data_IF_740351326657
#
_entry.id   IF_740351326657
#
_cell.length_a   1.000
_cell.length_b   1.000
_cell.length_c   1.000
_cell.angle_alpha   90.00
_cell.angle_beta   90.00
_cell.angle_gamma   90.00
#
_symmetry.space_group_name_H-M   'P 1'
#
loop_
_entity.id
_entity.type
_entity.pdbx_description
1 polymer ?
#
# COMPACT_ATOMS: atom_id res chain seq x y z
N UNK A 1 59.91 43.72 7.13
CA UNK A 1 60.07 42.26 6.01
C UNK A 1 60.08 41.56 6.57
N UNK A 2 59.31 40.79 6.90
CA UNK A 2 57.79 39.95 5.95
C UNK A 2 56.83 39.61 6.31
N UNK A 3 55.73 40.28 6.12
CA UNK A 3 54.41 39.44 5.72
C UNK A 3 53.75 38.61 5.01
N UNK A 4 53.33 37.60 5.98
CA UNK A 4 52.86 36.45 4.74
C UNK A 4 51.44 36.62 4.56
N UNK A 5 50.88 36.90 3.59
CA UNK A 5 49.50 36.90 3.06
C UNK A 5 49.61 35.67 2.23
N UNK A 6 48.47 34.57 2.95
CA UNK A 6 47.99 33.70 2.20
C UNK A 6 46.43 34.38 1.76
N UNK A 7 46.29 34.44 -0.11
CA UNK A 7 45.53 34.54 -0.86
C UNK A 7 44.64 33.19 -0.30
N UNK A 8 43.47 32.87 0.43
CA UNK A 8 42.73 31.96 0.12
C UNK A 8 41.56 32.86 -1.61
N UNK A 9 41.81 31.22 -2.46
CA UNK A 9 41.20 31.39 -3.40
C UNK A 9 39.30 31.12 -2.62
N UNK A 10 38.58 31.76 -3.18
CA UNK A 10 36.61 31.85 -3.06
C UNK A 10 36.63 30.38 -3.65
N UNK A 11 35.98 29.70 -2.61
CA UNK A 11 35.67 28.19 -2.98
C UNK A 11 34.58 28.41 -4.28
N UNK A 12 34.37 27.94 -5.13
CA UNK A 12 33.49 27.59 -6.08
C UNK A 12 32.16 26.85 -5.14
N UNK A 13 31.61 27.43 -4.76
CA UNK A 13 30.06 26.28 -4.40
C UNK A 13 29.81 26.03 -5.72
N UNK A 14 29.71 24.56 -5.84
CA UNK A 14 28.86 24.17 -6.70
C UNK A 14 27.36 24.28 -6.61
N UNK A 15 27.01 24.94 -7.93
CA UNK A 15 25.41 24.63 -8.01
C UNK A 15 24.56 23.36 -6.93
N UNK A 16 23.99 24.04 -5.99
CA UNK A 16 22.87 23.21 -5.74
C UNK A 16 21.91 22.55 -6.88
N UNK A 17 22.48 21.15 -7.24
CA UNK A 17 21.14 20.64 -8.36
C UNK A 17 20.09 20.36 -7.78
N UNK A 18 18.96 20.93 -8.71
CA UNK A 18 17.67 21.18 -8.38
C UNK A 18 16.98 20.06 -8.37
N UNK A 19 16.53 19.78 -7.67
CA UNK A 19 15.36 18.53 -7.37
C UNK A 19 14.33 18.40 -8.68
N UNK A 20 14.36 17.14 -9.20
CA UNK A 20 13.86 17.19 -10.65
C UNK A 20 12.05 16.55 -10.35
N UNK A 21 11.65 16.80 -11.28
CA UNK A 21 10.14 16.66 -11.05
C UNK A 21 10.16 15.81 -12.75
N UNK A 22 8.96 15.05 -13.26
CA UNK A 22 8.53 14.98 -13.98
C UNK A 22 7.29 15.55 -14.44
N UNK A 23 6.74 15.80 -15.80
CA UNK A 23 5.93 16.45 -16.02
C UNK A 23 4.38 15.52 -15.90
N UNK A 24 3.14 16.03 -15.23
CA UNK A 24 1.90 15.38 -15.04
C UNK A 24 1.69 14.97 -16.11
N UNK A 25 1.69 15.13 -17.56
CA UNK A 25 0.91 14.84 -18.62
C UNK A 25 1.55 13.56 -19.16
N UNK A 26 3.14 12.91 -18.47
CA UNK A 26 3.21 10.98 -18.07
C UNK A 26 2.30 10.38 -17.48
N UNK A 27 1.81 11.21 -16.28
CA UNK A 27 1.07 10.21 -15.36
C UNK A 27 -0.26 10.27 -16.29
N UNK A 28 -0.99 11.33 -17.41
CA UNK A 28 -2.92 11.32 -17.65
C UNK A 28 -2.34 10.52 -18.46
N UNK A 29 -1.43 10.46 -19.81
CA UNK A 29 -1.06 9.92 -20.95
C UNK A 29 -1.21 8.26 -20.63
N UNK A 30 -0.30 7.58 -19.18
CA UNK A 30 0.11 6.63 -19.24
C UNK A 30 -1.17 5.61 -18.28
N UNK A 31 -2.24 6.71 -18.22
CA UNK A 31 -3.48 6.04 -16.65
C UNK A 31 -4.45 4.82 -17.78
N UNK A 32 -4.10 3.58 -17.62
CA UNK A 32 -4.94 2.50 -18.79
C UNK A 32 -4.92 1.71 -17.80
N UNK A 33 -6.24 1.17 -17.81
CA UNK A 33 -6.56 -0.41 -17.50
C UNK A 33 -6.01 -1.70 -18.32
N UNK A 34 -5.04 -1.20 -19.01
CA UNK A 34 -4.48 -2.25 -19.96
C UNK A 34 -2.34 -3.27 -19.56
N UNK A 35 -2.23 -2.98 -18.25
CA UNK A 35 -1.55 -3.42 -17.58
C UNK A 35 -2.05 -5.13 -16.80
N UNK A 36 -0.86 -5.76 -16.57
CA UNK A 36 -0.92 -7.32 -16.47
C UNK A 36 -1.68 -7.32 -14.61
N UNK A 37 -0.93 -6.31 -14.32
CA UNK A 37 -1.17 -6.10 -12.47
C UNK A 37 -2.74 -5.87 -13.04
N UNK A 38 -3.50 -4.62 -13.44
CA UNK A 38 -4.68 -4.28 -13.76
C UNK A 38 -5.67 -5.60 -13.99
N UNK A 39 -5.44 -6.14 -14.83
CA UNK A 39 -5.97 -7.76 -15.23
C UNK A 39 -6.13 -8.16 -14.51
N UNK A 40 -4.39 -9.03 -13.45
CA UNK A 40 -4.91 -9.74 -11.84
C UNK A 40 -6.18 -9.15 -11.06
N UNK A 41 -5.82 -7.94 -10.54
CA UNK A 41 -6.94 -7.31 -9.60
C UNK A 41 -7.99 -7.11 -10.13
N UNK A 42 -8.24 -6.97 -11.39
CA UNK A 42 -9.86 -7.17 -12.12
C UNK A 42 -10.08 -7.88 -11.85
N UNK A 43 -9.65 -9.20 -11.96
CA UNK A 43 -9.91 -10.89 -11.61
C UNK A 43 -10.44 -11.10 -10.05
N UNK A 44 -9.45 -10.58 -9.76
CA UNK A 44 -9.64 -10.78 -7.75
C UNK A 44 -10.72 -10.14 -7.38
N UNK A 45 -10.90 -9.18 -7.28
CA UNK A 45 -12.11 -7.92 -7.32
C UNK A 45 -13.34 -8.46 -7.90
N UNK A 46 -13.27 -9.25 -9.16
CA UNK A 46 -14.63 -9.76 -9.92
C UNK A 46 -15.12 -10.88 -9.02
N UNK A 47 -14.06 -11.49 -9.04
CA UNK A 47 -14.09 -13.06 -7.78
C UNK A 47 -14.94 -12.25 -6.29
N UNK A 48 -14.59 -11.35 -5.69
CA UNK A 48 -14.81 -11.05 -4.68
C UNK A 48 -16.00 -9.69 -4.34
N UNK A 49 -15.98 -8.70 -5.18
CA UNK A 49 -17.30 -8.03 -5.00
C UNK A 49 -18.45 -8.05 -6.13
N UNK A 50 -17.89 -9.20 -7.27
CA UNK A 50 -19.36 -9.39 -8.55
C UNK A 50 -19.41 -7.83 -9.32
N UNK A 51 -20.64 -7.54 -9.50
CA UNK A 51 -21.29 -6.03 -9.91
C UNK A 51 -20.10 -4.84 -9.46
N UNK A 52 -19.84 -4.70 -8.10
CA UNK A 52 -19.49 -3.48 -7.95
C UNK A 52 -17.68 -3.85 -7.76
N UNK A 53 -17.29 -4.95 -8.19
CA UNK A 53 -15.63 -4.99 -9.08
C UNK A 53 -15.20 -3.30 -9.85
N UNK A 54 -16.12 -3.08 -10.38
CA UNK A 54 -16.30 -1.93 -11.56
C UNK A 54 -16.01 -0.87 -10.89
N UNK A 55 -16.51 -0.34 -10.06
CA UNK A 55 -16.79 0.99 -8.98
C UNK A 55 -15.38 1.13 -8.22
N UNK A 56 -15.17 -0.30 -7.33
CA UNK A 56 -13.96 -0.20 -6.96
C UNK A 56 -12.36 -0.18 -8.08
N UNK A 57 -12.60 -1.06 -8.85
CA UNK A 57 -11.37 -0.48 -9.70
C UNK A 57 -11.10 0.52 -10.70
N UNK A 58 -12.41 1.36 -10.68
CA UNK A 58 -12.50 2.60 -11.61
C UNK A 58 -11.65 3.81 -10.24
N UNK A 59 -12.37 3.20 -8.80
CA UNK A 59 -11.47 4.39 -7.77
C UNK A 59 -10.39 4.06 -7.54
N UNK A 60 -9.66 2.69 -7.87
CA UNK A 60 -8.35 2.50 -7.51
C UNK A 60 -7.58 3.18 -8.74
N UNK A 61 -8.06 3.10 -10.09
CA UNK A 61 -7.35 3.58 -11.07
C UNK A 61 -6.63 5.17 -10.92
N UNK A 62 -7.93 5.58 -10.57
CA UNK A 62 -8.51 7.18 -10.52
C UNK A 62 -7.20 7.51 -9.03
N UNK A 63 -7.94 6.67 -8.12
CA UNK A 63 -6.80 7.25 -6.84
C UNK A 63 -5.09 6.99 -6.93
N UNK A 64 -5.15 6.00 -7.55
CA UNK A 64 -3.28 5.58 -7.37
C UNK A 64 -3.02 5.97 -8.58
N UNK A 65 -3.43 6.82 -9.66
CA UNK A 65 -3.16 6.79 -11.15
C UNK A 65 -2.53 5.78 -11.59
N UNK A 66 -2.65 4.54 -11.51
CA UNK A 66 -2.13 3.27 -12.05
C UNK A 66 -1.64 3.73 -13.65
N UNK A 67 -0.54 3.20 -13.80
CA UNK A 67 -0.11 3.54 -15.42
C UNK A 67 -0.08 2.73 -16.01
N UNK A 68 -0.51 2.18 -17.30
CA UNK A 68 0.65 1.17 -18.20
C UNK A 68 1.43 1.54 -19.59
N UNK A 69 2.11 0.52 -19.19
CA UNK A 69 3.24 0.66 -20.78
C UNK A 69 2.96 -0.05 -21.93
N UNK A 70 3.10 0.12 -23.09
CA UNK A 70 2.80 -0.67 -24.73
C UNK A 70 2.76 -2.31 -23.59
N UNK A 71 3.94 -2.59 -23.36
CA UNK A 71 4.08 -4.01 -23.19
C UNK A 71 3.03 -4.74 -21.89
N UNK A 72 2.47 -4.16 -21.49
CA UNK A 72 1.76 -4.32 -20.17
C UNK A 72 2.24 -4.15 -18.54
N UNK A 73 3.49 -3.90 -18.69
CA UNK A 73 3.83 -3.27 -17.27
C UNK A 73 2.84 -2.25 -16.54
N UNK A 74 2.76 -2.08 -15.44
CA UNK A 74 2.10 -1.32 -14.40
C UNK A 74 3.16 -0.36 -14.22
N UNK A 75 3.03 1.11 -14.06
CA UNK A 75 3.66 2.23 -13.33
C UNK A 75 2.65 2.94 -12.72
N UNK A 76 3.49 2.06 -11.13
CA UNK A 76 3.09 3.27 -9.62
C UNK A 76 4.16 4.08 -9.70
N UNK A 77 3.54 5.34 -9.82
CA UNK A 77 3.72 6.53 -9.98
C UNK A 77 3.77 7.26 -8.60
N UNK A 78 5.11 7.54 -8.29
CA UNK A 78 5.29 8.53 -7.23
C UNK A 78 5.38 9.71 -7.07
N UNK A 79 4.01 9.88 -6.30
CA UNK A 79 3.78 11.57 -6.51
C UNK A 79 3.33 11.67 -5.13
N UNK A 80 3.94 13.07 -4.79
CA UNK A 80 4.09 13.64 -3.35
C UNK A 80 3.02 14.30 -2.96
N UNK A 81 2.82 14.99 -1.62
CA UNK A 81 1.67 15.56 -1.04
C UNK A 81 1.73 17.25 -1.89
N UNK A 82 2.07 17.78 -2.32
CA UNK A 82 2.14 18.64 -3.08
C UNK A 82 1.61 18.58 -4.16
N UNK A 83 1.55 17.29 -4.95
CA UNK A 83 1.27 16.71 -6.62
C UNK A 83 2.61 16.79 -7.08
N UNK A 84 3.69 17.10 -6.73
CA UNK A 84 4.70 16.88 -8.31
C UNK A 84 4.75 15.55 -8.25
N UNK A 85 5.27 15.10 -9.45
CA UNK A 85 5.54 13.45 -9.74
C UNK A 85 7.18 13.42 -9.86
N UNK A 86 7.36 12.96 -8.90
CA UNK A 86 9.24 12.30 -8.29
C UNK A 86 9.55 11.50 -9.31
N UNK A 87 8.92 10.00 -9.61
CA UNK A 87 9.02 8.91 -10.96
C UNK A 87 7.89 8.48 -10.57
N UNK A 88 7.83 7.43 -11.86
CA UNK A 88 6.97 6.13 -11.36
C UNK A 88 7.61 4.64 -11.87
N UNK A 89 7.82 3.87 -10.61
CA UNK A 89 8.21 2.17 -11.00
C UNK A 89 8.02 1.59 -11.83
N UNK A 90 8.01 1.10 -12.86
CA UNK A 90 7.49 0.26 -13.58
C UNK A 90 8.13 -1.20 -13.43
N UNK A 91 7.05 -2.57 -13.58
CA UNK A 91 7.34 -3.38 -12.98
C UNK A 91 6.20 -4.56 -13.96
N UNK A 92 6.74 -5.87 -13.75
CA UNK A 92 5.62 -6.80 -14.94
C UNK A 92 5.06 -7.73 -13.81
N UNK A 93 4.00 -8.09 -13.86
CA UNK A 93 3.18 -9.14 -13.21
C UNK A 93 2.56 -10.20 -14.51
N UNK A 94 2.17 -11.35 -13.60
CA UNK A 94 1.26 -12.61 -14.25
C UNK A 94 -0.17 -11.95 -14.10
N UNK A 95 -0.57 -11.92 -15.10
CA UNK A 95 -2.31 -11.29 -14.45
C UNK A 95 -2.81 -12.65 -14.35
N UNK A 96 -2.45 -13.98 -13.82
CA UNK A 96 -3.55 -14.73 -13.63
C UNK A 96 -3.47 -15.31 -11.80
N UNK A 97 -2.12 -15.01 -11.68
CA UNK A 97 -1.78 -15.30 -10.33
C UNK A 97 -1.36 -14.23 -9.54
N UNK A 98 -1.06 -13.27 -10.09
CA UNK A 98 -0.37 -12.12 -9.77
C UNK A 98 0.98 -11.52 -8.73
N UNK A 99 1.97 -12.94 -9.29
CA UNK A 99 3.24 -13.05 -9.32
C UNK A 99 3.61 -11.68 -10.00
N UNK A 100 5.20 -10.98 -9.07
CA UNK A 100 5.75 -10.47 -10.02
C UNK A 100 6.75 -11.27 -10.48
N UNK A 101 6.86 -10.92 -11.93
CA UNK A 101 7.59 -11.21 -13.19
C UNK A 101 9.23 -10.65 -12.87
N UNK A 102 9.98 -11.49 -11.82
CA UNK A 102 11.14 -11.29 -12.64
C UNK A 102 12.52 -11.60 -13.59
N UNK A 103 12.61 -10.42 -14.26
CA UNK A 103 13.78 -10.91 -14.88
C UNK A 103 14.92 -11.45 -14.52
N UNK A 104 15.69 -11.93 -15.44
CA UNK A 104 16.72 -13.11 -15.09
C UNK A 104 17.75 -12.50 -14.21
N UNK A 105 18.99 -12.20 -15.17
CA UNK A 105 20.40 -11.33 -14.73
C UNK A 105 19.57 -10.12 -15.02
N UNK A 106 19.17 -9.35 -15.64
CA UNK A 106 19.18 -7.92 -15.42
C UNK A 106 17.50 -7.55 -14.60
N UNK A 107 17.54 -6.42 -14.33
CA UNK A 107 17.08 -6.30 -13.23
C UNK A 107 15.39 -5.70 -13.61
N UNK A 108 14.46 -6.76 -13.60
CA UNK A 108 12.78 -6.50 -13.52
C UNK A 108 12.09 -5.21 -13.58
N UNK A 109 12.60 -4.28 -12.90
CA UNK A 109 12.36 -3.03 -12.75
C UNK A 109 13.32 -1.85 -13.24
N UNK A 110 12.05 -1.23 -14.05
CA UNK A 110 12.25 -0.20 -14.72
C UNK A 110 11.84 1.34 -13.89
N UNK A 111 12.59 2.22 -13.92
CA UNK A 111 12.26 3.75 -13.77
C UNK A 111 11.67 4.59 -14.59
N UNK A 112 10.47 5.05 -14.77
CA UNK A 112 10.37 6.19 -15.74
C UNK A 112 11.37 7.55 -15.71
N UNK A 113 12.28 8.13 -14.74
CA UNK A 113 13.39 8.93 -14.80
C UNK A 113 14.36 8.56 -15.42
N UNK A 114 14.88 7.28 -15.25
CA UNK A 114 16.05 6.53 -16.38
C UNK A 114 15.40 6.05 -17.30
N UNK A 115 14.12 6.24 -17.79
CA UNK A 115 13.88 5.90 -19.29
C UNK A 115 13.95 7.62 -20.36
N UNK A 116 13.32 8.97 -18.77
CA UNK A 116 13.29 10.16 -19.96
C UNK A 116 14.35 10.57 -20.13
N UNK A 117 15.68 9.92 -19.31
CA UNK A 117 16.92 10.84 -19.01
C UNK A 117 17.62 9.89 -20.41
N UNK A 118 17.38 8.50 -20.96
CA UNK A 118 18.08 8.00 -21.70
C UNK A 118 17.11 8.51 -22.96
N UNK A 119 16.19 8.82 -23.20
CA UNK A 119 15.52 9.58 -24.45
C UNK A 119 15.70 10.88 -23.80
N UNK A 120 16.72 12.14 -23.35
CA UNK A 120 17.06 12.89 -23.38
C UNK A 120 15.99 14.28 -22.92
N UNK A 121 14.75 13.63 -22.72
CA UNK A 121 13.14 14.34 -22.36
C UNK A 121 13.92 15.24 -20.53
N UNK A 122 14.56 14.81 -19.91
CA UNK A 122 14.86 14.71 -18.44
C UNK A 122 16.35 15.50 -18.97
N UNK A 123 17.50 16.30 -18.00
CA UNK A 123 18.85 17.01 -18.32
C UNK A 123 19.17 15.85 -17.40
N UNK A 124 20.62 15.84 -17.40
CA UNK A 124 21.36 14.56 -17.13
C UNK A 124 21.70 14.75 -15.55
N UNK A 125 21.67 16.15 -15.21
CA UNK A 125 21.68 16.72 -14.05
C UNK A 125 20.50 16.73 -13.16
N UNK A 126 18.97 16.09 -13.37
CA UNK A 126 17.55 15.78 -12.75
C UNK A 126 18.56 14.81 -11.44
N UNK A 127 17.80 15.32 -10.13
CA UNK A 127 18.08 14.95 -9.35
C UNK A 127 16.78 13.95 -8.88
N UNK A 128 16.91 12.63 -8.74
CA UNK A 128 15.94 11.88 -8.14
C UNK A 128 15.95 12.40 -6.15
N UNK A 129 14.61 12.61 -5.77
CA UNK A 129 14.21 12.13 -5.12
C UNK A 129 12.64 11.67 -4.63
N UNK A 130 12.89 10.48 -4.21
CA UNK A 130 11.86 9.81 -3.91
C UNK A 130 10.71 9.78 -2.61
N UNK A 131 9.08 9.42 -3.27
CA UNK A 131 7.96 9.87 -1.88
C UNK A 131 7.40 8.64 -1.98
N UNK A 132 6.97 8.37 -0.88
CA UNK A 132 5.84 7.09 -0.95
C UNK A 132 5.12 7.43 -1.86
N UNK A 133 4.49 5.98 -2.55
CA UNK A 133 3.93 5.53 -3.14
C UNK A 133 2.45 5.91 -2.86
N UNK A 134 1.31 6.45 -3.12
CA UNK A 134 -0.29 7.15 -2.35
C UNK A 134 0.05 8.12 -2.10
N UNK A 135 1.34 8.85 -1.55
CA UNK A 135 1.76 9.73 -0.56
C UNK A 135 0.34 11.40 -0.92
N UNK A 136 0.30 11.30 -2.55
CA UNK A 136 -0.28 12.52 -2.54
C UNK A 136 -1.98 12.48 -2.34
N UNK A 137 -2.34 11.54 -1.43
CA UNK A 137 -3.87 11.08 -0.95
C UNK A 137 -3.67 11.35 0.55
N UNK A 138 -3.22 12.04 1.14
CA UNK A 138 -2.90 12.31 2.09
C UNK A 138 -3.30 13.69 2.16
N UNK A 139 -3.02 14.46 1.67
CA UNK A 139 -3.78 15.69 1.59
C UNK A 139 -5.12 15.59 1.41
N UNK A 140 -6.22 14.35 0.19
CA UNK A 140 -7.46 14.36 0.09
C UNK A 140 -7.94 13.84 1.40
N UNK A 141 -7.18 12.77 1.87
CA UNK A 141 -8.09 12.58 3.32
C UNK A 141 -7.53 12.29 4.30
N UNK A 142 -7.27 13.95 5.21
CA UNK A 142 -6.11 14.07 6.15
C UNK A 142 -6.86 13.18 7.31
N UNK A 143 -7.91 12.66 7.83
CA UNK A 143 -8.41 12.55 8.84
C UNK A 143 -8.59 10.88 8.55
N UNK A 144 -8.41 10.37 7.84
CA UNK A 144 -8.08 8.76 7.43
C UNK A 144 -6.93 8.28 7.66
N UNK A 145 -7.16 6.65 8.80
CA UNK A 145 -5.35 6.45 8.98
C UNK A 145 -4.70 5.93 7.94
N UNK A 146 -3.94 6.13 7.77
CA UNK A 146 -2.77 6.09 6.57
C UNK A 146 -1.83 4.41 7.09
N UNK A 147 -2.07 3.49 6.45
CA UNK A 147 -1.87 2.79 5.93
C UNK A 147 -0.23 2.45 5.33
N UNK A 148 0.96 2.10 5.83
CA UNK A 148 2.01 1.47 5.41
C UNK A 148 2.40 0.32 4.86
N UNK A 149 2.76 -0.27 3.81
CA UNK A 149 3.04 -1.50 3.57
C UNK A 149 4.34 -1.23 2.52
N UNK A 150 5.04 -2.74 2.04
CA UNK A 150 6.48 -2.71 1.66
C UNK A 150 6.19 -2.27 -0.04
N UNK A 151 5.11 -3.02 -0.46
CA UNK A 151 4.60 -3.11 -1.67
C UNK A 151 3.60 -2.16 -2.56
N UNK A 152 3.85 -1.77 -3.74
CA UNK A 152 2.59 -0.92 -4.22
C UNK A 152 1.66 -1.85 -4.35
N UNK A 153 1.68 -3.35 -4.97
CA UNK A 153 0.59 -4.22 -5.09
C UNK A 153 -0.25 -4.03 -3.89
N UNK A 154 0.88 -4.33 -2.79
CA UNK A 154 -0.34 -4.33 -1.65
C UNK A 154 -0.67 -3.44 -0.92
N UNK A 155 -0.43 -1.98 -1.44
CA UNK A 155 -1.20 -0.68 -0.82
C UNK A 155 -2.30 -0.79 -2.05
N UNK A 156 -2.60 -1.20 -2.91
CA UNK A 156 -3.54 -1.10 -4.14
C UNK A 156 -4.71 -2.00 -3.78
N UNK A 157 -4.14 -3.55 -3.07
CA UNK A 157 -4.98 -4.47 -3.22
C UNK A 157 -5.53 -4.27 -1.67
N UNK A 158 -5.10 -3.95 -0.57
CA UNK A 158 -5.10 -3.48 0.44
C UNK A 158 -6.53 -2.23 0.69
N UNK A 159 -5.72 -1.19 -0.05
CA UNK A 159 -6.85 -0.22 -0.50
C UNK A 159 -8.33 -0.51 -1.25
N UNK A 160 -8.44 -1.61 -2.20
CA UNK A 160 -9.37 -2.43 -2.55
C UNK A 160 -10.60 -2.70 -1.17
N UNK A 161 -10.10 -3.38 -0.81
CA UNK A 161 -10.75 -4.31 0.13
C UNK A 161 -11.33 -3.10 1.98
N UNK A 162 -10.23 -2.08 1.93
CA UNK A 162 -10.01 -1.54 2.94
C UNK A 162 -10.01 0.35 2.70
N UNK A 163 -11.62 0.62 1.99
CA UNK A 163 -11.22 2.04 1.70
C UNK A 163 -10.89 3.02 2.45
N UNK A 164 -11.48 2.46 3.51
CA UNK A 164 -11.39 3.53 5.19
C UNK A 164 -10.00 4.54 5.48
N UNK A 165 -9.42 3.72 4.58
CA UNK A 165 -7.51 4.11 5.00
C UNK A 165 -7.14 4.68 3.98
N UNK A 166 -6.22 5.34 3.64
CA UNK A 166 -4.74 5.67 3.16
C UNK A 166 -4.02 4.79 3.24
N UNK A 167 -4.02 3.95 2.06
CA UNK A 167 -2.56 3.14 1.59
C UNK A 167 -1.54 3.72 0.93
N UNK A 168 -0.02 3.47 1.90
CA UNK A 168 1.02 4.07 1.22
C UNK A 168 1.56 2.82 1.20
N UNK A 169 3.11 3.02 0.22
CA UNK A 169 4.23 1.94 -0.01
C UNK A 169 5.30 2.60 0.09
N UNK A 170 6.08 1.73 1.06
CA UNK A 170 7.60 2.58 1.07
C UNK A 170 8.82 2.18 -0.26
N UNK A 171 8.17 1.10 -1.31
CA UNK A 171 8.41 0.32 -2.84
C UNK A 171 9.60 -0.47 -2.21
N UNK A 172 9.82 -0.89 -1.12
CA UNK A 172 10.87 -1.81 -1.03
C UNK A 172 11.42 -1.94 0.85
N UNK A 173 11.65 -3.11 1.55
CA UNK A 173 12.27 -3.44 2.28
C UNK A 173 13.18 -2.61 3.58
N UNK A 174 14.11 -1.82 2.35
CA UNK A 174 15.48 -1.03 2.94
C UNK A 174 14.75 0.62 2.45
N UNK A 175 13.34 0.96 2.22
CA UNK A 175 12.69 2.04 1.93
C UNK A 175 12.28 3.34 3.39
N UNK A 176 12.40 2.60 4.23
CA UNK A 176 12.14 3.46 5.34
C UNK A 176 12.91 4.64 6.04
N UNK A 177 13.29 5.44 5.49
CA UNK A 177 14.37 6.56 5.28
C UNK A 177 13.19 7.21 6.29
N UNK A 178 13.76 7.75 7.52
CA UNK A 178 12.99 8.68 8.55
C UNK A 178 12.24 10.15 7.11
N UNK A 179 13.80 10.61 6.28
CA UNK A 179 13.30 11.50 5.61
C UNK A 179 11.79 11.54 4.51
N UNK A 180 11.38 10.13 4.35
CA UNK A 180 10.48 10.03 3.43
C UNK A 180 9.54 9.68 4.55
N UNK A 181 9.67 9.10 5.56
CA UNK A 181 8.16 9.05 6.59
C UNK A 181 7.56 10.34 7.19
N UNK A 182 8.89 11.82 7.21
CA UNK A 182 8.41 12.97 7.71
C UNK A 182 6.86 13.28 7.19
N UNK A 183 6.14 13.10 5.99
CA UNK A 183 5.17 13.21 5.51
C UNK A 183 3.91 12.46 6.46
N UNK A 184 4.07 11.59 6.89
CA UNK A 184 3.12 11.28 8.34
C UNK A 184 3.10 12.09 9.20
N UNK A 185 3.80 12.72 9.73
CA UNK A 185 4.16 13.54 11.24
C UNK A 185 2.35 14.20 11.49
N UNK A 186 2.05 13.40 12.32
CA UNK A 186 0.48 14.25 13.36
C UNK A 186 -0.32 12.73 13.03
N UNK A 187 0.12 11.83 12.23
CA UNK A 187 -0.71 11.33 11.53
C UNK A 187 -1.01 9.83 12.71
N UNK A 188 -2.30 9.19 12.70
CA UNK A 188 -2.42 7.15 13.43
C UNK A 188 -1.77 6.84 11.87
N UNK A 189 -0.62 5.82 12.07
CA UNK A 189 0.05 4.85 11.42
C UNK A 189 -0.32 3.61 12.04
N UNK A 190 -0.72 2.99 10.65
CA UNK A 190 -0.88 1.20 10.85
C UNK A 190 0.29 0.59 9.99
N UNK A 191 1.09 0.20 10.24
CA UNK A 191 2.09 -0.79 9.60
C UNK A 191 2.11 -2.16 9.27
N UNK A 192 2.00 -2.57 8.02
CA UNK A 192 1.99 -3.67 7.57
C UNK A 192 3.17 -4.45 6.79
N UNK A 193 4.10 -4.99 7.90
CA UNK A 193 5.14 -5.88 7.89
C UNK A 193 5.43 -7.14 7.06
N UNK A 194 5.82 -7.68 5.58
CA UNK A 194 6.17 -8.48 5.45
C UNK A 194 6.32 -9.94 6.41
N UNK A 195 6.23 -10.71 6.18
CA UNK A 195 6.74 -11.81 6.72
C UNK A 195 7.91 -11.96 7.84
N UNK A 196 8.87 -11.56 7.06
CA UNK A 196 10.42 -11.34 7.37
C UNK A 196 10.89 -9.93 8.13
N UNK A 197 10.07 -9.31 7.92
CA UNK A 197 10.13 -7.59 8.10
C UNK A 197 9.40 -7.67 9.56
N UNK A 198 9.11 -8.23 10.12
CA UNK A 198 8.12 -7.65 11.60
C UNK A 198 9.06 -7.37 12.21
N UNK A 199 10.01 -7.48 12.63
CA UNK A 199 11.14 -7.23 13.66
C UNK A 199 11.69 -5.95 13.23
N UNK A 200 12.54 -5.72 12.56
CA UNK A 200 12.75 -4.62 11.71
C UNK A 200 11.86 -3.44 11.71
N UNK A 201 11.00 -3.25 11.07
CA UNK A 201 9.19 -2.45 11.12
C UNK A 201 8.98 -2.22 12.82
N UNK A 202 8.90 -3.49 13.41
CA UNK A 202 9.07 -2.89 14.97
C UNK A 202 9.62 -2.03 15.45
N UNK A 203 11.07 -2.17 15.11
CA UNK A 203 11.92 -1.26 15.69
C UNK A 203 11.97 -0.22 15.13
N UNK A 204 11.93 0.71 14.00
CA UNK A 204 11.68 1.55 12.74
C UNK A 204 10.39 2.43 13.66
N UNK A 205 9.26 1.60 14.12
CA UNK A 205 7.93 1.86 14.53
C UNK A 205 8.46 3.21 16.17
N UNK A 206 9.23 2.28 16.87
CA UNK A 206 9.85 3.00 17.65
C UNK A 206 10.63 4.18 17.95
N UNK A 207 10.87 4.64 16.48
CA UNK A 207 11.60 5.81 16.32
C UNK A 207 10.82 6.81 16.09
N UNK A 208 9.87 6.60 15.13
CA UNK A 208 8.85 7.34 14.47
C UNK A 208 8.01 8.09 15.73
N UNK A 209 8.40 9.21 16.36
CA UNK A 209 7.99 9.83 17.49
C UNK A 209 7.44 10.66 16.85
N UNK A 210 7.31 11.50 16.03
CA UNK A 210 6.53 12.11 14.65
C UNK A 210 5.19 11.60 14.62
N UNK A 211 4.78 10.51 14.69
CA UNK A 211 3.33 9.99 14.77
C UNK A 211 2.94 8.94 15.06
N UNK A 212 1.65 8.79 15.67
CA UNK A 212 1.06 7.48 16.59
C UNK A 212 1.21 6.74 15.69
N UNK A 213 1.86 5.29 16.16
CA UNK A 213 2.03 4.27 15.41
C UNK A 213 2.00 2.92 15.51
N UNK A 214 1.47 1.81 15.02
CA UNK A 214 0.78 0.90 15.21
C UNK A 214 1.51 -0.24 14.55
N UNK A 215 1.94 -1.35 14.62
CA UNK A 215 2.67 -2.59 14.00
C UNK A 215 1.65 -3.84 13.96
N UNK A 216 0.99 -3.89 13.07
CA UNK A 216 0.61 -4.96 13.22
C UNK A 216 1.21 -6.24 12.75
N UNK A 217 0.85 -7.54 13.71
CA UNK A 217 1.29 -8.88 14.23
C UNK A 217 0.37 -9.68 13.64
N UNK A 218 -0.37 -9.26 12.43
CA UNK A 218 -1.32 -10.33 11.79
C UNK A 218 -0.44 -11.26 11.31
N UNK A 219 0.08 -10.98 10.03
CA UNK A 219 0.47 -11.88 9.35
C UNK A 219 1.90 -12.79 10.03
N UNK A 220 2.36 -11.98 11.06
CA UNK A 220 3.55 -12.56 11.98
C UNK A 220 2.59 -14.03 13.09
N UNK A 221 1.32 -13.79 13.27
CA UNK A 221 0.64 -14.86 14.30
C UNK A 221 -0.07 -15.82 13.43
N UNK A 222 -0.42 -15.09 12.02
CA UNK A 222 -1.22 -16.34 11.16
C UNK A 222 -0.77 -16.90 9.87
N UNK A 223 0.25 -16.63 9.35
CA UNK A 223 0.76 -17.09 8.65
C UNK A 223 1.14 -18.40 8.66
N UNK A 224 1.42 -19.26 7.91
CA UNK A 224 1.70 -21.02 8.32
C UNK A 224 3.46 -20.79 8.09
N UNK A 225 4.28 -22.09 8.38
CA UNK A 225 5.60 -21.68 7.95
C UNK A 225 6.04 -22.09 6.85
N UNK A 226 5.11 -22.34 6.02
CA UNK A 226 5.59 -22.12 4.52
C UNK A 226 5.32 -21.03 3.84
N UNK A 227 3.96 -20.22 4.50
CA UNK A 227 4.07 -19.01 4.06
C UNK A 227 4.84 -18.15 4.70
N UNK A 228 5.49 -18.15 5.93
CA UNK A 228 6.35 -17.66 6.60
C UNK A 228 7.69 -17.61 5.57
N UNK A 229 8.16 -19.20 5.15
CA UNK A 229 9.40 -18.92 4.23
C UNK A 229 9.32 -18.51 2.78
N UNK A 230 7.78 -18.28 2.22
CA UNK A 230 7.10 -17.67 1.32
C UNK A 230 7.57 -16.28 1.26
N UNK A 231 7.33 -15.68 2.44
CA UNK A 231 7.77 -13.90 2.64
C UNK A 231 6.50 -13.43 2.16
N UNK A 232 5.38 -13.75 2.40
CA UNK A 232 4.19 -12.85 2.27
C UNK A 232 3.80 -11.98 3.23
N UNK A 233 3.75 -10.75 1.88
CA UNK A 233 3.03 -9.91 2.56
C UNK A 233 1.37 -9.96 2.57
N UNK A 234 0.91 -8.38 3.58
CA UNK A 234 -0.48 -8.21 3.83
C UNK A 234 -1.71 -8.75 2.27
N UNK A 235 -1.01 -8.43 1.31
CA UNK A 235 -1.69 -8.69 -0.38
C UNK A 235 -1.85 -10.00 -0.42
N UNK A 236 -0.74 -10.72 -0.28
CA UNK A 236 -0.94 -12.58 -0.62
C UNK A 236 -1.52 -12.71 -0.02
N UNK A 237 -1.72 -12.58 1.64
CA UNK A 237 -2.77 -12.79 2.84
C UNK A 237 -4.04 -12.69 2.22
N UNK A 238 -4.42 -11.86 1.66
CA UNK A 238 -5.98 -11.13 1.28
C UNK A 238 -5.87 -11.63 -0.36
N UNK A 239 -5.17 -12.70 -0.92
CA UNK A 239 -5.77 -12.97 -2.51
C UNK A 239 -5.74 -14.46 -1.74
N UNK A 240 -4.80 -14.92 -0.93
CA UNK A 240 -5.52 -16.22 -0.11
C UNK A 240 -6.48 -16.59 0.06
N UNK A 241 -6.84 -15.92 1.08
CA UNK A 241 -8.39 -15.46 1.81
C UNK A 241 -9.51 -15.76 0.72
N UNK A 242 -9.32 -15.05 -0.17
CA UNK A 242 -10.16 -14.56 -1.28
C UNK A 242 -10.46 -16.04 -2.17
N UNK A 243 -9.31 -16.29 -2.32
CA UNK A 243 -9.20 -17.56 -3.42
C UNK A 243 -9.81 -19.18 -2.48
N UNK A 244 -9.43 -18.60 -1.66
CA UNK A 244 -9.96 -20.27 -0.43
C UNK A 244 -11.64 -19.55 -0.01
N UNK A 245 -11.70 -18.42 -0.62
CA UNK A 245 -13.45 -18.20 0.00
C UNK A 245 -13.84 -17.76 1.63
N UNK A 246 -12.46 -17.58 2.43
CA UNK A 246 -12.43 -17.90 3.38
C UNK A 246 -12.46 -15.84 4.18
N UNK A 247 -12.67 -15.14 3.15
CA UNK A 247 -13.27 -13.98 3.59
C UNK A 247 -13.82 -13.52 2.07
N UNK A 248 -14.84 -13.47 2.45
CA UNK A 248 -16.03 -13.21 1.92
C UNK A 248 -16.43 -11.60 1.10
N UNK A 249 -16.71 -10.88 0.49
CA UNK A 249 -17.30 -9.50 0.33
C UNK A 249 -18.64 -9.51 1.52
N UNK A 250 -17.96 -8.48 2.53
CA UNK A 250 -18.96 -8.13 3.47
C UNK A 250 -20.47 -7.40 2.58
N UNK A 251 -21.43 -8.26 1.72
CA UNK A 251 -21.94 -8.45 2.01
C UNK A 251 -22.77 -9.72 2.09
N UNK A 252 -22.26 -10.95 2.27
CA UNK A 252 -22.54 -11.86 3.05
C UNK A 252 -22.04 -11.76 4.36
N UNK A 253 -20.93 -11.76 5.02
CA UNK A 253 -20.40 -11.81 6.35
C UNK A 253 -21.09 -10.98 7.19
N UNK A 254 -21.11 -9.62 6.91
CA UNK A 254 -22.12 -8.58 7.75
C UNK A 254 -23.60 -9.29 7.35
N UNK A 255 -23.88 -9.58 6.24
CA UNK A 255 -25.17 -10.10 6.33
C UNK A 255 -26.29 -11.43 7.10
N UNK A 256 -24.83 -12.45 7.55
CA UNK A 256 -24.85 -13.11 8.23
C UNK A 256 -24.51 -13.11 9.82
N UNK A 257 -23.98 -12.57 10.27
CA UNK A 257 -23.41 -11.54 11.43
C UNK A 257 -24.55 -10.46 11.61
N UNK A 258 -25.26 -10.00 11.09
CA UNK A 258 -26.62 -9.22 10.93
C UNK A 258 -27.83 -10.18 11.19
N UNK A 259 -28.02 -11.40 10.56
CA UNK A 259 -29.28 -12.16 10.45
C UNK A 259 -28.87 -12.98 11.51
N UNK A 260 -27.62 -13.25 12.34
CA UNK A 260 -27.42 -13.83 13.93
C UNK A 260 -27.97 -12.65 14.53
N UNK A 261 -27.34 -11.64 14.48
CA UNK A 261 -27.85 -10.79 15.64
C UNK A 261 -29.46 -10.32 15.47
N UNK A 262 -29.73 -9.91 14.74
CA UNK A 262 -31.42 -10.45 14.32
C UNK A 262 -32.28 -11.28 14.82
N UNK A 263 -31.95 -12.55 14.38
CA UNK A 263 -32.30 -13.53 15.26
C UNK A 263 -32.12 -13.57 16.96
N UNK A 264 -31.02 -13.27 17.25
CA UNK A 264 -30.60 -12.68 18.60
C UNK A 264 -31.34 -11.62 19.59
N UNK A 265 -31.49 -10.10 18.71
CA UNK A 265 -32.09 -9.62 19.37
C UNK A 265 -33.96 -10.02 19.20
N UNK A 266 -34.86 -10.88 18.15
CA UNK A 266 -35.91 -11.34 18.23
C UNK A 266 -35.44 -11.97 19.56
N UNK A 267 -35.04 -12.77 19.85
CA UNK A 267 -34.94 -13.79 21.62
C UNK A 267 -35.19 -12.91 22.53
N UNK A 268 -34.41 -11.72 22.62
CA UNK A 268 -34.07 -11.34 23.42
C UNK A 268 -34.03 -9.56 23.33
N UNK A 269 -34.39 -8.53 23.39
CA UNK A 269 -35.07 -7.09 22.91
C UNK A 269 -34.23 -6.20 23.65
N UNK A 270 -33.51 -6.19 24.63
CA UNK A 270 -32.99 -5.74 25.53
C UNK A 270 -31.62 -5.60 24.78
N UNK A 271 -30.99 -6.35 24.01
CA UNK A 271 -30.01 -6.68 23.14
C UNK A 271 -29.71 -5.13 22.28
N UNK A 272 -31.05 -5.12 21.62
CA UNK A 272 -30.88 -3.74 20.79
C UNK A 272 -30.43 -2.02 21.52
N UNK A 273 -31.82 -2.05 22.74
CA UNK A 273 -31.51 -0.86 23.84
C UNK A 273 -29.80 -1.49 24.53
N UNK A 274 -29.18 -2.04 24.45
CA UNK A 274 -27.73 -2.25 24.69
C UNK A 274 -27.25 -1.63 23.23
N UNK A 275 -27.51 -2.11 22.04
CA UNK A 275 -26.63 -1.41 21.17
C UNK A 275 -26.60 -0.17 20.68
N UNK A 276 -28.05 0.52 20.92
CA UNK A 276 -28.23 1.94 21.26
C UNK A 276 -27.68 2.87 22.10
N UNK A 277 -27.87 2.28 23.46
CA UNK A 277 -27.01 3.16 24.41
C UNK A 277 -25.23 3.50 24.53
N UNK A 278 -24.85 2.36 23.79
CA UNK A 278 -23.31 1.89 23.97
C UNK A 278 -22.75 2.38 22.74
N UNK A 279 -23.76 2.65 21.48
CA UNK A 279 -22.76 2.77 20.06
C UNK A 279 -22.21 1.81 19.61
N UNK A 280 -22.74 0.50 19.96
CA UNK A 280 -22.38 -0.98 19.51
C UNK A 280 -22.08 -1.29 17.88
N UNK A 281 -20.67 -1.42 17.11
CA UNK A 281 -20.66 -2.02 16.18
C UNK A 281 -20.12 -3.47 16.05
N UNK A 282 -21.42 -4.19 15.05
CA UNK A 282 -21.07 -5.04 14.84
C UNK A 282 -19.67 -5.65 13.95
N UNK A 283 -18.70 -6.67 15.14
CA UNK A 283 -17.37 -6.53 14.34
C UNK A 283 -17.08 -8.47 13.93
N UNK A 284 -17.67 -9.18 14.18
CA UNK A 284 -17.66 -10.52 13.36
C UNK A 284 -18.66 -11.47 14.56
N UNK A 285 -19.14 -12.68 14.01
CA UNK A 285 -19.56 -14.12 14.55
C UNK A 285 -18.84 -15.12 14.26
N UNK A 286 -18.54 -15.70 15.57
CA UNK A 286 -17.46 -16.71 15.59
C UNK A 286 -18.92 -18.32 16.24
N UNK A 287 -18.89 -19.50 15.26
CA UNK A 287 -19.69 -20.66 15.79
C UNK A 287 -18.75 -21.12 17.42
N UNK A 288 -19.91 -21.15 18.19
CA UNK A 288 -19.37 -22.16 19.51
C UNK A 288 -18.91 -23.50 19.29
N UNK A 289 -17.90 -23.93 18.95
CA UNK A 289 -17.62 -24.96 19.38
C UNK A 289 -18.04 -25.83 20.23
N UNK A 290 -18.63 -27.44 19.85
CA UNK A 290 -19.31 -28.12 20.60
C UNK A 290 -17.93 -29.09 21.15
N UNK A 291 -17.97 -28.34 22.09
CA UNK A 291 -17.01 -29.52 23.55
C UNK A 291 -18.03 -30.39 23.58
N UNK A 292 -17.63 -31.35 22.92
CA UNK A 292 -17.56 -33.31 23.50
C UNK A 292 -16.52 -33.27 24.53
N UNK A 293 -16.68 -32.84 25.78
CA UNK A 293 -15.74 -33.19 26.65
C UNK A 293 -16.62 -34.39 27.31
N UNK A 294 -16.12 -35.35 27.05
CA UNK A 294 -15.99 -36.62 27.91
C UNK A 294 -15.04 -36.45 29.32
N UNK A 295 -15.12 -36.32 30.69
CA UNK A 295 -13.94 -36.45 31.56
C UNK A 295 -13.72 -38.00 31.90
N UNK A 296 -13.16 -38.41 32.53
CA UNK A 296 -12.81 -39.63 33.20
C UNK A 296 -12.48 -39.00 34.41
#
# INVERSE_FOLDING_TARGET
MTGKGQNGKPGQTSPKASIGYIPPKYVERSQSVHSNFFRFISSLLDSYYGSKAKEVLKRLLEEYRLGATRDGAVIFWQIDRTNRVRTGKVMQYNPEDGHRIKGGEVSAVDWIHSILKRQRVLPEDWQLSQCLFGEHLLNVYPDKVAVLVESEKSAVIGSALFPGYVWLATGGKSQLREEKLRVLSGRTVLLFPDADGYSEWKQHARDMTYCKVVVSDIIEKNATPEQKAAHIDIADWIVFQIRESKIMCTANHLVEAEKVLRRMIEKNPVLQKLIDDFDLVLVSTSPIGSGDENPP
#
